data_IF_062820005713
#
_entry.id   IF_062820005713
#
_cell.length_a   1.000
_cell.length_b   1.000
_cell.length_c   1.000
_cell.angle_alpha   90.00
_cell.angle_beta   90.00
_cell.angle_gamma   90.00
#
_symmetry.space_group_name_H-M   'P 1'
#
loop_
_entity.id
_entity.type
_entity.pdbx_description
1 polymer ?
#
# COMPACT_ATOMS: atom_id res chain seq x y z
N UNK A 1 26.21 27.87 14.82
CA UNK A 1 24.64 27.71 14.04
C UNK A 1 24.71 26.18 13.76
N UNK A 2 25.95 25.28 12.96
CA UNK A 2 25.05 24.13 12.99
C UNK A 2 24.55 22.99 13.75
N UNK A 3 25.33 23.16 15.45
CA UNK A 3 24.44 22.37 16.01
C UNK A 3 22.98 22.98 16.30
N UNK A 4 22.54 24.13 16.24
CA UNK A 4 21.50 24.57 17.10
C UNK A 4 20.29 24.27 15.54
N UNK A 5 20.72 24.18 14.20
CA UNK A 5 19.77 23.87 13.12
C UNK A 5 19.79 22.42 13.46
N UNK A 6 21.00 21.39 13.84
CA UNK A 6 20.53 20.36 14.14
C UNK A 6 19.60 19.35 15.30
N UNK A 7 19.73 20.54 16.15
CA UNK A 7 18.98 20.27 17.47
C UNK A 7 17.42 20.78 17.17
N UNK A 8 17.50 21.81 15.94
CA UNK A 8 16.03 21.97 15.40
C UNK A 8 15.09 20.98 15.29
N UNK A 9 16.18 20.82 14.13
CA UNK A 9 15.52 19.06 13.20
C UNK A 9 15.04 17.80 14.37
N UNK A 10 15.97 17.75 14.46
CA UNK A 10 15.51 16.17 15.81
C UNK A 10 14.72 16.85 16.86
N UNK A 11 14.28 17.95 17.46
CA UNK A 11 13.31 18.15 17.91
C UNK A 11 11.80 18.32 17.23
N UNK A 12 12.17 18.47 16.10
CA UNK A 12 11.15 18.93 14.91
C UNK A 12 10.11 17.20 14.64
N UNK A 13 11.38 16.14 14.00
CA UNK A 13 11.25 15.28 13.80
C UNK A 13 10.49 14.04 15.20
N UNK A 14 11.05 14.45 16.25
CA UNK A 14 10.25 13.88 17.59
C UNK A 14 9.04 14.54 17.68
N UNK A 15 8.76 15.25 17.67
CA UNK A 15 7.07 16.28 17.80
C UNK A 15 6.59 15.64 16.87
N UNK A 16 7.23 15.61 15.37
CA UNK A 16 6.41 14.55 14.43
C UNK A 16 5.91 13.40 14.99
N UNK A 17 6.85 12.32 15.46
CA UNK A 17 6.53 10.81 16.10
C UNK A 17 5.65 11.08 17.25
N UNK A 18 5.39 11.81 18.11
CA UNK A 18 4.91 12.10 18.95
C UNK A 18 3.38 12.28 18.77
N UNK A 19 2.98 13.37 17.92
CA UNK A 19 2.17 13.68 17.17
C UNK A 19 1.08 12.75 16.13
N UNK A 20 1.89 11.68 15.64
CA UNK A 20 0.99 10.93 14.75
C UNK A 20 -0.41 10.06 14.76
N UNK A 21 -1.06 10.12 14.27
CA UNK A 21 -2.10 9.60 14.79
C UNK A 21 -2.09 8.10 14.16
N UNK A 22 -2.93 7.30 15.17
CA UNK A 22 -3.39 5.96 15.46
C UNK A 22 -3.06 5.57 13.68
N UNK A 23 -2.50 4.29 13.57
CA UNK A 23 -2.48 3.91 12.07
C UNK A 23 -3.15 2.75 12.10
N UNK A 24 -4.65 3.11 10.91
CA UNK A 24 -5.86 1.54 11.07
C UNK A 24 -5.37 0.65 9.86
N UNK A 25 -5.32 -0.28 10.02
CA UNK A 25 -4.99 -1.55 8.46
C UNK A 25 -6.57 -1.12 8.05
N UNK A 26 -6.66 -1.07 6.69
CA UNK A 26 -7.50 -1.11 5.52
C UNK A 26 -6.87 -2.03 4.81
N UNK A 27 -8.74 -2.76 4.27
CA UNK A 27 -8.22 -3.93 4.05
C UNK A 27 -8.42 -3.82 2.12
N UNK A 28 -7.05 -3.13 1.80
CA UNK A 28 -6.55 -2.46 0.07
C UNK A 28 -6.65 -3.99 -0.83
N UNK A 29 -6.29 -4.84 -0.12
CA UNK A 29 -6.25 -6.00 -1.71
C UNK A 29 -7.57 -6.48 -1.34
N UNK A 30 -8.67 -6.61 0.19
CA UNK A 30 -9.54 -7.86 -1.04
C UNK A 30 -10.15 -6.74 -1.31
N UNK A 31 -10.29 -5.19 -1.21
CA UNK A 31 -11.42 -4.39 -1.79
C UNK A 31 -10.82 -4.30 -3.70
N UNK A 32 -9.76 -4.69 -3.96
CA UNK A 32 -9.44 -4.91 -4.96
C UNK A 32 -9.41 -6.14 -5.90
N UNK A 33 -9.68 -6.92 -4.99
CA UNK A 33 -9.20 -8.50 -6.00
C UNK A 33 -10.53 -9.22 -5.43
N UNK A 34 -11.60 -8.73 -4.47
CA UNK A 34 -12.83 -9.11 -3.88
C UNK A 34 -12.76 -9.92 -3.53
N UNK A 35 -11.18 -10.70 -3.21
CA UNK A 35 -11.17 -12.07 -2.33
C UNK A 35 -11.16 -11.69 -0.86
N UNK A 36 -11.48 -12.77 0.09
CA UNK A 36 -11.49 -12.71 1.68
C UNK A 36 -10.18 -12.91 2.24
N UNK A 37 -10.01 -12.26 3.03
CA UNK A 37 -9.04 -11.79 4.17
C UNK A 37 -7.94 -12.99 4.14
N UNK A 38 -8.52 -14.91 4.04
CA UNK A 38 -8.08 -15.94 4.47
C UNK A 38 -7.18 -16.49 3.20
N UNK A 39 -7.74 -16.22 2.38
CA UNK A 39 -7.44 -16.31 0.87
C UNK A 39 -5.45 -15.91 0.98
N UNK A 40 -5.17 -14.72 1.29
CA UNK A 40 -4.02 -14.48 1.83
C UNK A 40 -3.17 -14.94 2.96
N UNK A 41 -4.13 -14.67 4.49
CA UNK A 41 -3.63 -15.14 5.58
C UNK A 41 -3.94 -16.25 6.23
N UNK A 42 -3.32 -16.54 7.21
CA UNK A 42 -3.30 -18.04 7.79
C UNK A 42 -3.90 -17.62 9.06
N UNK A 43 -2.67 -16.20 9.53
CA UNK A 43 -3.21 -15.58 10.97
C UNK A 43 -2.38 -14.37 10.69
N UNK A 44 -3.22 -13.39 10.55
CA UNK A 44 -2.48 -11.66 10.38
C UNK A 44 -1.19 -11.77 11.12
N UNK A 45 0.45 -11.67 10.80
CA UNK A 45 0.51 -10.99 9.40
C UNK A 45 1.01 -12.00 8.87
N UNK A 46 1.42 -13.51 9.20
CA UNK A 46 1.57 -14.82 8.40
C UNK A 46 0.55 -15.06 6.76
N UNK A 47 1.09 -15.32 6.14
CA UNK A 47 0.76 -15.56 4.59
C UNK A 47 0.63 -16.96 4.15
N UNK A 48 -0.50 -17.34 3.78
CA UNK A 48 -1.07 -19.02 3.18
C UNK A 48 0.40 -18.45 2.13
N UNK A 49 0.50 -20.25 0.98
CA UNK A 49 1.16 -19.80 0.36
C UNK A 49 0.74 -19.55 -0.89
N UNK A 50 -0.24 -19.17 -1.37
CA UNK A 50 -1.11 -18.20 -2.41
C UNK A 50 -0.12 -16.99 -1.67
N UNK A 51 -0.89 -16.43 -0.57
CA UNK A 51 -0.48 -14.67 -0.18
C UNK A 51 1.25 -14.05 -0.27
N UNK A 52 2.04 -15.73 0.07
CA UNK A 52 3.03 -15.50 0.05
C UNK A 52 3.65 -15.31 -1.78
N UNK A 53 2.99 -16.09 -2.80
CA UNK A 53 3.19 -15.57 -4.49
C UNK A 53 2.79 -14.47 -4.73
N UNK A 54 1.59 -14.30 -4.44
CA UNK A 54 1.17 -12.77 -4.55
C UNK A 54 1.77 -11.73 -4.06
N UNK A 55 2.63 -11.80 -2.82
CA UNK A 55 3.18 -10.93 -2.50
C UNK A 55 4.98 -10.52 -3.66
N UNK A 56 4.94 -12.06 -3.67
CA UNK A 56 6.45 -12.13 -4.57
C UNK A 56 6.26 -11.71 -5.99
N UNK A 57 4.83 -11.75 -6.57
CA UNK A 57 4.44 -11.46 -7.83
C UNK A 57 4.13 -9.26 -7.71
N UNK A 58 4.98 -8.88 -6.77
CA UNK A 58 4.24 -7.40 -6.47
C UNK A 58 3.25 -7.21 -6.31
N UNK A 59 2.16 -7.53 -5.68
CA UNK A 59 0.92 -7.57 -5.44
C UNK A 59 -0.10 -7.45 -6.98
N UNK A 60 -0.02 -8.11 -7.52
CA UNK A 60 -0.30 -8.36 -9.19
C UNK A 60 -0.79 -9.65 -8.98
N UNK A 61 -2.02 -9.93 -9.60
CA UNK A 61 -2.39 -10.74 -10.39
C UNK A 61 -3.00 -10.68 -11.47
N UNK A 62 -2.69 -11.37 -12.57
CA UNK A 62 -2.75 -11.54 -13.95
C UNK A 62 -4.30 -11.66 -13.80
N UNK A 63 -5.13 -10.92 -14.95
CA UNK A 63 -7.02 -11.60 -15.49
C UNK A 63 -7.59 -10.77 -14.12
N UNK A 64 -7.13 -9.93 -13.46
CA UNK A 64 -8.77 -9.27 -12.26
C UNK A 64 -9.07 -7.99 -13.03
N UNK A 65 -10.29 -7.74 -12.77
CA UNK A 65 -10.98 -6.86 -13.13
C UNK A 65 -10.25 -5.49 -12.23
N UNK A 66 -9.58 -4.42 -12.58
CA UNK A 66 -8.44 -3.48 -11.69
C UNK A 66 -9.71 -2.78 -11.56
N UNK A 67 -9.91 -1.97 -10.78
CA UNK A 67 -10.48 -0.71 -9.67
C UNK A 67 -10.01 0.51 -10.76
N UNK A 68 -10.82 0.68 -12.14
CA UNK A 68 -10.92 2.07 -12.86
C UNK A 68 -10.61 3.44 -11.77
N UNK A 69 -9.81 4.43 -11.59
CA UNK A 69 -10.44 5.76 -11.00
C UNK A 69 -11.30 6.12 -12.16
N UNK A 70 -11.97 6.74 -12.15
CA UNK A 70 -12.94 7.48 -13.23
C UNK A 70 -12.84 8.87 -12.84
N UNK A 71 -12.51 9.96 -13.74
CA UNK A 71 -11.74 11.18 -13.21
C UNK A 71 -13.06 11.86 -14.04
N UNK A 72 -13.95 12.89 -14.03
CA UNK A 72 -14.73 13.81 -13.82
C UNK A 72 -14.72 14.21 -15.88
N UNK A 73 -13.52 14.53 -15.86
CA UNK A 73 -12.95 14.54 -17.35
C UNK A 73 -13.05 12.92 -18.13
N UNK A 74 -13.76 12.54 -18.87
CA UNK A 74 -13.70 10.65 -19.55
C UNK A 74 -12.43 10.55 -20.03
N UNK A 75 -11.58 10.88 -19.38
CA UNK A 75 -9.76 10.80 -19.17
C UNK A 75 -9.28 9.33 -18.44
N UNK A 76 -9.32 8.70 -18.91
CA UNK A 76 -9.01 7.65 -17.78
C UNK A 76 -7.12 7.07 -17.41
N UNK A 77 -7.02 8.31 -16.60
CA UNK A 77 -5.86 8.66 -16.07
C UNK A 77 -5.64 7.68 -14.94
N UNK A 78 -4.30 6.64 -15.51
CA UNK A 78 -3.59 5.13 -14.66
C UNK A 78 -4.22 4.28 -14.79
N UNK A 79 -4.16 3.61 -15.68
CA UNK A 79 -4.10 2.32 -15.65
C UNK A 79 -2.37 1.38 -15.04
N UNK A 80 -2.70 1.00 -13.51
CA UNK A 80 -1.14 1.11 -13.40
C UNK A 80 -0.32 -0.65 -13.78
N UNK A 81 -0.91 -1.05 -14.56
CA UNK A 81 -0.89 -2.67 -15.42
C UNK A 81 -0.50 -2.96 -16.64
N UNK A 82 0.15 -1.20 -17.01
CA UNK A 82 0.81 -0.81 -18.32
C UNK A 82 2.57 -1.18 -18.57
N UNK A 83 2.61 -1.18 -17.12
CA UNK A 83 4.36 -1.48 -17.03
C UNK A 83 4.47 -2.71 -17.72
N UNK A 84 5.45 -3.18 -18.32
CA UNK A 84 6.03 -4.44 -18.88
C UNK A 84 6.95 -4.92 -17.80
N UNK A 85 6.85 -6.17 -17.00
CA UNK A 85 7.84 -6.76 -15.81
C UNK A 85 9.40 -7.14 -17.05
N UNK A 86 10.11 -6.02 -16.44
CA UNK A 86 11.54 -6.39 -16.53
C UNK A 86 11.79 -7.67 -15.67
#
# INVERSE_FOLDING_TARGET
MRHATRFRVALAVVAAVMLAPAARAVPSFSRQTGMACAACHTVFPELTPFGREFKANGYVLDNLRQVRAVSSTRQQLLSLSQLPTL
#
